data_IF_324770308968
#
_entry.id   IF_324770308968
#
_cell.length_a   1.000
_cell.length_b   1.000
_cell.length_c   1.000
_cell.angle_alpha   90.00
_cell.angle_beta   90.00
_cell.angle_gamma   90.00
#
_symmetry.space_group_name_H-M   'P 1'
#
loop_
_entity.id
_entity.type
_entity.pdbx_description
1 polymer ?
#
# COMPACT_ATOMS: atom_id res chain seq x y z
N UNK A 1 -36.20 44.78 27.35
CA UNK A 1 -36.48 44.58 25.95
C UNK A 1 -35.99 42.98 25.39
N UNK A 2 -36.68 42.12 24.77
CA UNK A 2 -36.64 41.07 23.96
C UNK A 2 -36.45 39.84 24.97
N UNK A 3 -37.38 38.68 25.30
CA UNK A 3 -37.74 37.67 25.66
C UNK A 3 -37.72 37.00 24.58
N UNK A 4 -37.55 35.65 24.09
CA UNK A 4 -37.77 34.13 23.39
C UNK A 4 -36.85 33.28 23.28
N UNK A 5 -37.11 32.18 23.58
CA UNK A 5 -37.99 31.26 23.43
C UNK A 5 -37.64 29.51 23.80
N UNK A 6 -37.98 28.88 24.52
CA UNK A 6 -38.56 27.80 24.72
C UNK A 6 -39.32 26.78 23.28
N UNK A 7 -39.54 26.05 22.64
CA UNK A 7 -40.21 25.55 22.28
C UNK A 7 -39.06 24.57 21.15
N UNK A 8 -39.66 23.23 21.39
CA UNK A 8 -38.21 21.94 20.66
C UNK A 8 -38.69 20.56 21.21
N UNK A 9 -39.72 20.23 22.24
CA UNK A 9 -39.66 18.79 22.17
C UNK A 9 -41.00 18.43 21.63
N UNK A 10 -41.10 17.17 20.77
CA UNK A 10 -42.19 16.14 20.35
C UNK A 10 -42.28 16.48 19.27
N UNK A 11 -42.12 15.87 18.30
CA UNK A 11 -42.26 14.86 16.90
C UNK A 11 -41.28 14.50 16.31
N UNK A 12 -41.34 12.67 16.86
CA UNK A 12 -41.39 11.74 15.85
C UNK A 12 -41.41 10.55 16.29
N UNK A 13 -42.51 10.09 16.70
CA UNK A 13 -42.46 9.13 17.35
C UNK A 13 -43.93 8.26 16.80
N UNK A 14 -44.86 8.95 15.97
CA UNK A 14 -45.84 8.46 14.71
C UNK A 14 -45.90 8.42 13.45
N UNK A 15 -44.94 7.63 12.75
CA UNK A 15 -45.29 6.68 11.48
C UNK A 15 -45.26 5.42 12.04
N UNK A 16 -45.83 5.16 12.70
CA UNK A 16 -46.77 3.32 12.63
C UNK A 16 -47.87 3.62 12.09
N UNK A 17 -48.15 2.35 11.30
CA UNK A 17 -49.34 2.41 10.69
C UNK A 17 -49.28 2.73 9.37
N UNK A 18 -48.85 1.47 7.97
CA UNK A 18 -49.95 0.65 7.63
C UNK A 18 -49.31 -0.48 6.68
N UNK A 19 -49.49 -1.86 7.02
CA UNK A 19 -49.24 -3.15 6.91
C UNK A 19 -50.36 -3.25 4.91
N UNK A 20 -49.61 -3.18 4.82
CA UNK A 20 -50.19 -3.33 3.16
C UNK A 20 -50.09 -4.63 2.89
N UNK A 21 -50.93 -5.43 3.43
CA UNK A 21 -50.91 -7.09 2.77
C UNK A 21 -50.70 -7.19 1.53
N UNK A 22 -50.09 -7.37 0.56
CA UNK A 22 -49.85 -7.72 -0.29
C UNK A 22 -49.77 -9.34 -0.54
N UNK A 23 -51.01 -10.31 -1.60
CA UNK A 23 -51.34 -11.27 -1.78
C UNK A 23 -50.08 -12.35 -2.43
N UNK A 24 -49.89 -13.38 -1.92
CA UNK A 24 -49.71 -15.07 -2.51
C UNK A 24 -48.68 -14.60 -3.72
N UNK A 25 -47.53 -15.21 -4.18
CA UNK A 25 -47.06 -16.55 -4.65
C UNK A 25 -46.94 -17.08 -3.52
N UNK A 26 -47.86 -18.15 -3.87
CA UNK A 26 -47.52 -19.67 -3.04
C UNK A 26 -45.72 -19.74 -4.07
N UNK A 27 -44.81 -19.59 -3.63
CA UNK A 27 -43.84 -20.68 -4.38
C UNK A 27 -43.31 -21.95 -4.33
N UNK A 28 -44.27 -22.42 -5.07
CA UNK A 28 -44.18 -23.66 -5.43
C UNK A 28 -42.14 -24.25 -4.87
N UNK A 29 -42.05 -24.17 -3.63
CA UNK A 29 -40.89 -24.82 -3.44
C UNK A 29 -40.81 -26.37 -3.80
N UNK A 30 -40.55 -26.70 -4.67
CA UNK A 30 -40.27 -28.44 -5.01
C UNK A 30 -38.73 -28.00 -4.04
N UNK A 31 -38.83 -28.65 -3.16
CA UNK A 31 -37.43 -28.92 -2.10
C UNK A 31 -36.77 -29.86 -2.99
N UNK A 32 -36.04 -29.30 -3.94
CA UNK A 32 -34.85 -29.83 -4.16
C UNK A 32 -33.66 -30.05 -3.40
N UNK A 33 -33.46 -31.02 -2.97
CA UNK A 33 -32.92 -31.55 -1.68
C UNK A 33 -31.18 -31.36 -2.20
N UNK A 34 -30.67 -29.88 -1.76
CA UNK A 34 -29.90 -29.71 -1.41
C UNK A 34 -28.81 -30.87 -0.58
N UNK A 35 -27.32 -30.84 -1.80
CA UNK A 35 -26.46 -31.87 -0.67
C UNK A 35 -25.46 -31.37 -0.27
N UNK A 36 -25.45 -31.49 1.20
CA UNK A 36 -24.53 -30.58 1.77
C UNK A 36 -22.60 -31.43 1.66
N UNK A 37 -21.60 -30.80 0.54
CA UNK A 37 -20.83 -31.48 1.02
C UNK A 37 -19.14 -31.42 1.28
N UNK A 38 -19.75 -30.70 2.67
CA UNK A 38 -18.84 -29.99 4.10
C UNK A 38 -17.81 -28.92 3.37
N UNK A 39 -16.93 -28.84 3.79
CA UNK A 39 -16.25 -27.72 4.16
C UNK A 39 -14.46 -27.62 3.20
N UNK A 40 -13.89 -26.57 2.30
CA UNK A 40 -12.72 -26.70 1.67
C UNK A 40 -11.96 -25.79 1.69
N UNK A 41 -10.64 -25.96 1.63
CA UNK A 41 -9.83 -24.84 1.90
C UNK A 41 -9.16 -24.71 0.11
N UNK A 42 -9.57 -23.26 0.00
CA UNK A 42 -8.75 -22.45 -0.83
C UNK A 42 -7.16 -23.26 -1.68
N UNK A 43 -7.22 -22.77 -2.76
CA UNK A 43 -5.49 -23.53 -3.31
C UNK A 43 -5.59 -25.25 -2.83
N UNK A 44 -6.04 -25.91 -2.07
CA UNK A 44 -5.62 -26.76 -1.85
C UNK A 44 -6.71 -28.05 -1.71
N UNK A 45 -7.63 -27.72 -1.65
CA UNK A 45 -8.95 -29.21 -1.52
C UNK A 45 -9.00 -29.19 -2.94
N UNK A 46 -10.02 -30.43 -3.00
CA UNK A 46 -10.64 -30.53 -4.97
C UNK A 46 -11.96 -31.45 -4.19
N UNK A 47 -13.31 -30.84 -4.58
CA UNK A 47 -14.90 -31.06 -4.44
C UNK A 47 -14.49 -32.55 -5.43
N UNK A 48 -15.47 -33.18 -4.55
CA UNK A 48 -15.32 -34.82 -5.99
C UNK A 48 -17.28 -34.77 -5.71
N UNK A 49 -17.77 -34.70 -7.09
CA UNK A 49 -19.38 -34.84 -6.82
C UNK A 49 -19.19 -35.63 -7.68
N UNK A 50 -20.05 -36.93 -7.55
CA UNK A 50 -20.43 -38.07 -8.15
C UNK A 50 -22.41 -38.28 -8.40
N UNK A 51 -22.89 -38.58 -9.09
CA UNK A 51 -24.22 -38.85 -9.86
C UNK A 51 -24.51 -39.47 -10.16
N UNK A 52 -25.98 -40.26 -10.75
CA UNK A 52 -26.14 -41.10 -11.73
C UNK A 52 -27.81 -40.44 -12.42
N UNK A 53 -27.54 -40.35 -14.04
CA UNK A 53 -28.67 -40.34 -14.35
C UNK A 53 -29.43 -40.65 -15.08
N UNK A 54 -30.83 -41.00 -14.33
CA UNK A 54 -31.66 -41.85 -15.02
C UNK A 54 -33.03 -41.59 -15.22
N UNK A 55 -33.99 -42.08 -16.12
CA UNK A 55 -35.05 -41.97 -16.21
C UNK A 55 -36.04 -43.11 -16.35
N UNK A 56 -37.15 -42.93 -15.51
CA UNK A 56 -37.84 -43.61 -15.64
C UNK A 56 -38.92 -43.76 -17.00
N UNK A 57 -38.96 -45.27 -16.84
CA UNK A 57 -39.40 -45.73 -18.14
C UNK A 57 -40.17 -47.09 -17.83
N UNK A 58 -41.95 -47.25 -18.16
CA UNK A 58 -42.65 -48.22 -17.50
C UNK A 58 -41.70 -48.69 -16.44
N UNK A 59 -42.05 -47.55 -15.28
CA UNK A 59 -41.93 -47.91 -13.62
C UNK A 59 -40.21 -48.33 -13.15
N UNK A 60 -39.42 -48.64 -14.62
CA UNK A 60 -38.15 -49.11 -14.28
C UNK A 60 -37.26 -48.34 -14.15
N UNK A 61 -36.17 -47.70 -13.97
CA UNK A 61 -35.05 -46.88 -14.05
C UNK A 61 -33.91 -47.04 -14.91
N UNK A 62 -34.14 -46.46 -15.97
CA UNK A 62 -33.22 -46.66 -17.35
C UNK A 62 -32.16 -45.38 -16.85
N UNK A 63 -30.63 -45.71 -17.37
CA UNK A 63 -29.82 -45.26 -16.92
C UNK A 63 -29.62 -44.17 -18.57
N UNK A 64 -29.45 -43.14 -18.49
CA UNK A 64 -29.11 -42.32 -19.60
C UNK A 64 -27.81 -41.90 -19.80
N UNK A 65 -27.32 -43.27 -20.98
CA UNK A 65 -25.82 -42.83 -21.37
C UNK A 65 -25.26 -42.03 -22.40
N UNK A 66 -23.66 -41.82 -22.35
CA UNK A 66 -23.28 -41.15 -23.24
C UNK A 66 -23.80 -39.70 -23.62
N UNK A 67 -24.02 -39.02 -22.76
CA UNK A 67 -25.44 -37.77 -22.73
C UNK A 67 -24.04 -36.69 -21.92
N UNK A 68 -23.73 -35.35 -22.33
CA UNK A 68 -23.29 -34.10 -21.50
C UNK A 68 -24.19 -33.91 -20.46
N UNK A 69 -23.24 -33.69 -19.18
CA UNK A 69 -23.86 -33.05 -18.29
C UNK A 69 -23.31 -31.91 -17.94
N UNK A 70 -23.41 -31.05 -17.66
CA UNK A 70 -22.19 -29.72 -16.90
C UNK A 70 -22.44 -29.25 -15.70
N UNK A 71 -21.35 -28.71 -14.73
CA UNK A 71 -21.17 -28.24 -13.64
C UNK A 71 -20.83 -26.77 -13.68
N UNK A 72 -21.58 -26.01 -12.63
CA UNK A 72 -21.47 -24.54 -12.55
C UNK A 72 -21.38 -24.32 -10.92
N UNK A 73 -20.59 -23.63 -10.88
CA UNK A 73 -20.78 -23.20 -9.49
C UNK A 73 -21.49 -21.61 -9.78
N UNK A 74 -22.45 -21.30 -8.36
CA UNK A 74 -22.99 -20.10 -8.38
C UNK A 74 -22.78 -19.59 -6.83
N UNK A 75 -22.40 -18.08 -7.06
CA UNK A 75 -21.95 -17.76 -5.99
C UNK A 75 -22.96 -16.65 -5.52
N UNK A 76 -22.77 -16.51 -4.08
CA UNK A 76 -23.88 -15.37 -3.76
C UNK A 76 -24.18 -13.82 -3.97
N UNK A 77 -23.41 -13.50 -4.91
CA UNK A 77 -23.19 -12.71 -5.78
C UNK A 77 -24.21 -12.34 -7.13
N UNK A 78 -24.93 -14.07 -7.09
CA UNK A 78 -25.26 -14.10 -8.80
C UNK A 78 -24.47 -14.46 -9.61
N UNK A 79 -23.48 -14.33 -9.55
CA UNK A 79 -22.36 -14.99 -10.67
C UNK A 79 -22.32 -16.21 -10.98
N UNK A 80 -22.23 -16.40 -11.98
CA UNK A 80 -22.47 -18.22 -12.32
C UNK A 80 -20.69 -17.99 -12.97
N UNK A 81 -20.31 -19.69 -12.77
CA UNK A 81 -18.71 -19.45 -12.91
C UNK A 81 -19.03 -21.43 -13.61
N UNK A 82 -18.77 -21.38 -15.23
CA UNK A 82 -18.86 -22.86 -15.55
C UNK A 82 -17.28 -23.33 -14.87
N UNK A 83 -17.86 -25.03 -15.19
CA UNK A 83 -16.54 -25.62 -14.24
C UNK A 83 -16.10 -26.84 -15.10
N UNK A 84 -17.16 -26.77 -16.03
CA UNK A 84 -16.81 -28.69 -16.84
C UNK A 84 -17.59 -28.90 -17.13
N UNK A 85 -17.52 -29.78 -18.02
CA UNK A 85 -18.72 -31.12 -18.45
C UNK A 85 -17.90 -32.66 -18.40
N UNK A 86 -19.22 -33.95 -18.61
CA UNK A 86 -18.62 -34.37 -18.21
C UNK A 86 -19.45 -35.63 -19.07
N UNK A 87 -19.12 -36.98 -19.61
CA UNK A 87 -20.07 -37.38 -20.69
C UNK A 87 -20.31 -38.59 -19.39
N UNK A 88 -21.93 -39.48 -19.05
CA UNK A 88 -22.14 -40.26 -18.40
C UNK A 88 -21.46 -41.44 -19.00
N UNK A 89 -21.41 -42.50 -18.37
CA UNK A 89 -20.89 -43.63 -18.55
C UNK A 89 -22.06 -44.50 -18.92
N UNK A 90 -22.14 -45.70 -19.71
CA UNK A 90 -23.17 -47.05 -19.86
C UNK A 90 -24.55 -47.08 -18.59
N UNK A 91 -23.80 -46.71 -17.61
CA UNK A 91 -24.58 -46.87 -16.30
C UNK A 91 -25.09 -45.66 -16.06
N UNK A 92 -25.11 -44.80 -17.01
CA UNK A 92 -25.86 -42.83 -16.49
C UNK A 92 -25.27 -42.32 -15.24
N UNK A 93 -23.56 -43.13 -15.22
CA UNK A 93 -22.78 -42.04 -13.96
C UNK A 93 -21.64 -40.88 -14.73
N UNK A 94 -21.85 -40.24 -13.87
CA UNK A 94 -21.02 -38.47 -14.16
C UNK A 94 -20.03 -38.63 -12.70
N UNK A 95 -18.69 -38.03 -12.92
CA UNK A 95 -18.35 -38.00 -12.07
C UNK A 95 -17.51 -36.28 -12.26
N UNK A 96 -17.17 -35.40 -11.98
CA UNK A 96 -16.35 -34.30 -11.32
C UNK A 96 -15.44 -33.87 -10.24
N UNK A 97 -14.30 -33.57 -10.48
CA UNK A 97 -13.45 -33.44 -9.73
C UNK A 97 -12.95 -32.13 -10.16
N UNK A 98 -13.03 -31.26 -9.17
CA UNK A 98 -12.60 -29.62 -9.36
C UNK A 98 -11.64 -28.92 -8.17
N UNK A 99 -10.81 -28.53 -8.71
CA UNK A 99 -9.47 -28.03 -7.73
C UNK A 99 -10.16 -26.41 -7.19
N UNK A 100 -10.14 -26.67 -5.98
CA UNK A 100 -11.19 -24.90 -5.67
C UNK A 100 -9.76 -24.22 -5.72
N UNK A 101 -9.74 -23.18 -6.46
CA UNK A 101 -8.79 -22.52 -7.21
C UNK A 101 -8.86 -21.19 -6.35
N UNK A 102 -8.17 -20.06 -6.84
CA UNK A 102 -8.39 -18.89 -6.36
C UNK A 102 -9.66 -18.07 -7.04
N UNK A 103 -10.26 -18.60 -7.93
CA UNK A 103 -11.76 -17.70 -8.42
C UNK A 103 -13.00 -18.30 -7.66
N UNK A 104 -12.73 -18.85 -6.60
CA UNK A 104 -13.56 -19.10 -5.72
C UNK A 104 -14.14 -18.39 -4.90
N UNK A 105 -14.52 -17.40 -4.61
CA UNK A 105 -14.72 -16.89 -3.26
C UNK A 105 -15.14 -17.43 -2.01
N UNK A 106 -14.21 -17.12 -1.14
CA UNK A 106 -14.68 -17.26 0.29
C UNK A 106 -16.19 -17.30 1.09
N UNK A 107 -16.62 -18.30 1.84
CA UNK A 107 -18.16 -18.51 1.71
C UNK A 107 -18.80 -19.63 1.72
N UNK A 108 -20.00 -19.42 1.26
CA UNK A 108 -21.00 -20.83 0.81
C UNK A 108 -20.99 -20.60 -0.67
N UNK A 109 -21.15 -21.85 -1.11
CA UNK A 109 -20.96 -22.03 -2.56
C UNK A 109 -21.66 -22.86 -2.93
N UNK A 110 -23.09 -22.96 -4.20
CA UNK A 110 -23.98 -23.67 -4.62
C UNK A 110 -23.27 -24.75 -6.04
N UNK A 111 -22.80 -25.64 -5.92
CA UNK A 111 -22.88 -26.36 -7.27
C UNK A 111 -23.62 -26.91 -7.91
N UNK A 112 -23.92 -26.35 -9.36
CA UNK A 112 -25.19 -27.29 -9.90
C UNK A 112 -24.69 -27.58 -11.47
N UNK A 113 -25.10 -29.07 -11.07
CA UNK A 113 -24.87 -29.90 -11.88
C UNK A 113 -26.48 -29.86 -13.11
N UNK A 114 -26.10 -29.86 -13.95
CA UNK A 114 -27.20 -29.58 -15.13
C UNK A 114 -27.22 -30.68 -16.22
N UNK A 115 -28.10 -30.88 -16.74
CA UNK A 115 -28.47 -31.80 -17.94
C UNK A 115 -29.52 -31.02 -18.72
N UNK A 116 -29.17 -30.51 -19.97
CA UNK A 116 -29.95 -29.93 -20.49
C UNK A 116 -31.40 -30.37 -21.46
N UNK A 117 -31.04 -31.85 -20.86
CA UNK A 117 -32.09 -32.97 -21.74
C UNK A 117 -32.16 -33.11 -23.33
N UNK A 118 -32.93 -33.95 -23.75
CA UNK A 118 -32.60 -34.25 -24.89
C UNK A 118 -34.26 -34.74 -25.29
N UNK A 119 -34.49 -33.31 -26.80
CA UNK A 119 -35.56 -33.29 -27.24
C UNK A 119 -36.13 -34.53 -28.34
N UNK A 120 -35.11 -34.87 -28.64
CA UNK A 120 -35.61 -36.33 -29.74
C UNK A 120 -35.87 -37.52 -28.78
N UNK A 121 -35.06 -37.53 -27.58
CA UNK A 121 -35.43 -38.77 -26.76
C UNK A 121 -37.00 -38.51 -25.95
N UNK A 122 -37.28 -37.53 -25.98
CA UNK A 122 -37.85 -36.64 -24.62
C UNK A 122 -37.71 -36.70 -23.46
N UNK A 123 -36.36 -35.89 -23.07
CA UNK A 123 -35.67 -36.24 -21.72
C UNK A 123 -36.02 -34.52 -21.15
N UNK A 124 -36.77 -34.47 -20.73
CA UNK A 124 -36.52 -33.16 -20.09
C UNK A 124 -35.21 -32.46 -19.32
N UNK A 125 -35.04 -31.37 -19.48
CA UNK A 125 -33.59 -30.51 -18.37
C UNK A 125 -33.71 -30.89 -17.08
N UNK A 126 -32.46 -31.41 -16.39
CA UNK A 126 -32.62 -31.33 -14.94
C UNK A 126 -31.63 -31.35 -14.43
N UNK A 127 -31.77 -30.32 -13.09
CA UNK A 127 -30.46 -30.04 -12.16
C UNK A 127 -30.56 -30.56 -10.28
N UNK A 128 -29.27 -30.84 -10.33
CA UNK A 128 -29.26 -31.61 -8.67
C UNK A 128 -28.40 -30.36 -8.58
N UNK A 129 -28.26 -29.68 -7.14
CA UNK A 129 -27.82 -28.85 -5.81
C UNK A 129 -26.98 -29.35 -5.10
N UNK A 130 -25.89 -29.15 -4.96
CA UNK A 130 -24.72 -29.53 -3.73
C UNK A 130 -24.17 -28.18 -3.13
N UNK A 131 -24.20 -28.32 -1.83
CA UNK A 131 -23.63 -27.11 -1.11
C UNK A 131 -22.21 -27.39 -0.63
N UNK A 132 -21.54 -26.44 -0.73
CA UNK A 132 -20.13 -26.60 -0.38
C UNK A 132 -19.81 -25.03 -0.02
N UNK A 133 -18.82 -25.06 1.79
CA UNK A 133 -18.52 -23.86 2.27
C UNK A 133 -16.72 -23.48 2.01
N UNK A 134 -16.28 -22.39 1.18
CA UNK A 134 -15.07 -22.19 0.87
C UNK A 134 -14.01 -21.39 2.19
N UNK A 135 -13.06 -22.03 2.90
CA UNK A 135 -12.30 -21.52 3.38
C UNK A 135 -10.90 -20.62 2.45
N UNK A 136 -10.74 -19.65 2.86
CA UNK A 136 -9.37 -19.38 2.84
C UNK A 136 -7.89 -19.86 3.50
N UNK A 137 -7.35 -19.92 2.74
CA UNK A 137 -6.10 -20.70 3.12
C UNK A 137 -5.58 -20.20 5.02
N UNK A 138 -5.80 -20.98 5.65
CA UNK A 138 -5.48 -20.32 7.16
C UNK A 138 -3.89 -19.99 6.74
N UNK A 139 -3.44 -18.95 6.59
CA UNK A 139 -2.13 -17.88 6.96
C UNK A 139 -0.83 -18.22 8.08
N UNK A 140 -0.39 -19.34 7.31
CA UNK A 140 0.06 -19.85 9.01
C UNK A 140 0.93 -18.70 8.93
N UNK A 141 0.85 -17.77 10.24
CA UNK A 141 1.54 -16.86 11.10
C UNK A 141 2.79 -16.92 10.62
N UNK A 142 3.87 -17.69 10.19
CA UNK A 142 5.29 -18.18 9.82
C UNK A 142 5.67 -16.53 9.43
N UNK A 143 5.00 -15.61 9.15
CA UNK A 143 5.57 -14.21 8.67
C UNK A 143 5.71 -13.53 10.31
N UNK A 144 4.83 -13.90 11.39
CA UNK A 144 5.08 -12.89 12.35
C UNK A 144 6.49 -12.97 12.99
N UNK A 145 7.08 -14.45 13.00
CA UNK A 145 8.24 -14.24 13.32
C UNK A 145 9.45 -13.54 11.84
N UNK A 146 9.43 -13.59 11.64
CA UNK A 146 10.00 -12.52 10.37
C UNK A 146 9.64 -11.13 10.50
N UNK A 147 8.41 -10.54 10.95
CA UNK A 147 8.19 -9.76 10.80
C UNK A 147 8.67 -8.94 12.45
N UNK A 148 8.40 -9.83 13.03
CA UNK A 148 9.13 -9.60 15.00
C UNK A 148 10.73 -8.94 14.46
N UNK A 149 11.08 -9.98 13.74
CA UNK A 149 12.97 -9.51 14.07
C UNK A 149 12.96 -8.57 12.87
N UNK A 150 12.28 -8.20 11.67
CA UNK A 150 12.73 -7.13 11.42
C UNK A 150 12.06 -5.69 11.77
N UNK A 151 11.18 -6.17 12.88
CA UNK A 151 11.08 -4.95 13.68
C UNK A 151 11.92 -4.52 14.65
N UNK A 152 12.89 -5.46 15.09
CA UNK A 152 13.33 -5.09 16.19
C UNK A 152 14.93 -5.02 15.68
N UNK A 153 15.56 -5.30 14.55
CA UNK A 153 16.52 -4.51 13.62
C UNK A 153 16.04 -3.24 13.47
N UNK A 154 14.98 -2.74 13.06
CA UNK A 154 14.44 -1.59 12.81
C UNK A 154 14.95 -0.59 14.04
N UNK A 155 14.49 -1.47 15.11
CA UNK A 155 14.32 -0.53 16.64
C UNK A 155 16.15 -0.22 17.08
N UNK A 156 16.50 -1.36 16.93
CA UNK A 156 18.43 -1.43 16.76
C UNK A 156 18.97 -0.13 16.48
N UNK A 157 18.65 0.28 14.24
CA UNK A 157 19.03 1.08 13.36
C UNK A 157 18.64 2.39 14.07
N UNK A 158 16.91 2.51 14.41
CA UNK A 158 16.57 3.91 15.04
C UNK A 158 17.67 4.07 16.43
N UNK A 159 17.92 3.36 17.59
CA UNK A 159 18.66 3.64 18.60
C UNK A 159 20.03 3.68 18.67
N UNK A 160 20.83 2.75 17.31
CA UNK A 160 21.90 3.41 16.93
C UNK A 160 22.20 5.15 16.12
N UNK A 161 20.84 5.50 15.60
CA UNK A 161 20.86 6.61 14.66
C UNK A 161 20.84 7.90 16.07
N UNK A 162 19.84 7.53 17.15
CA UNK A 162 19.48 8.29 18.32
C UNK A 162 20.43 8.48 19.20
N UNK A 163 21.59 7.63 19.52
CA UNK A 163 22.72 7.73 20.40
C UNK A 163 24.31 8.20 19.77
N UNK A 164 24.08 8.63 18.12
CA UNK A 164 25.20 8.96 17.54
C UNK A 164 24.80 10.50 17.13
N UNK A 165 23.26 10.23 17.38
CA UNK A 165 23.08 12.28 17.59
C UNK A 165 22.92 12.99 18.65
N UNK A 166 22.77 11.97 19.56
CA UNK A 166 23.06 12.35 20.84
C UNK A 166 24.57 12.74 21.09
N UNK A 167 25.23 11.82 20.87
CA UNK A 167 26.68 12.39 21.09
C UNK A 167 27.40 13.05 20.38
N UNK A 168 26.85 13.40 18.96
CA UNK A 168 27.06 14.76 18.49
C UNK A 168 26.94 15.88 19.20
N UNK A 169 25.01 16.22 19.45
CA UNK A 169 24.73 17.56 20.62
C UNK A 169 25.85 17.61 21.64
N UNK A 170 26.25 16.44 22.42
CA UNK A 170 27.47 15.95 23.40
C UNK A 170 28.68 16.89 23.14
N UNK A 171 29.65 16.56 22.04
CA UNK A 171 30.58 16.77 21.67
C UNK A 171 30.01 18.79 21.39
N UNK A 172 29.03 18.85 21.10
CA UNK A 172 29.04 20.35 20.53
C UNK A 172 28.97 21.24 22.34
N UNK A 173 27.96 20.23 23.16
CA UNK A 173 27.80 21.11 24.46
C UNK A 173 29.04 21.62 24.81
N UNK A 174 29.99 21.02 25.10
CA UNK A 174 31.45 21.43 25.59
C UNK A 174 32.57 22.40 24.48
N UNK A 175 32.10 22.96 23.41
CA UNK A 175 32.52 23.76 22.69
C UNK A 175 32.23 24.72 22.56
N UNK A 176 31.82 25.43 23.67
CA UNK A 176 31.09 27.05 23.63
C UNK A 176 33.00 27.42 22.91
N UNK A 177 33.04 27.29 21.63
CA UNK A 177 34.24 27.52 20.96
C UNK A 177 34.13 29.77 21.11
N UNK A 178 35.27 30.29 21.24
CA UNK A 178 34.71 31.97 21.20
C UNK A 178 34.02 32.29 20.05
N UNK A 179 33.70 33.21 19.97
CA UNK A 179 32.75 33.73 19.09
C UNK A 179 34.46 34.12 17.88
N UNK A 180 33.99 33.02 16.87
CA UNK A 180 34.63 33.09 15.86
C UNK A 180 35.15 33.92 15.12
N UNK A 181 36.10 35.10 14.64
CA UNK A 181 35.56 36.10 13.54
C UNK A 181 35.27 36.22 12.20
N UNK A 182 35.33 36.35 11.60
CA UNK A 182 34.99 36.22 10.19
C UNK A 182 35.91 35.64 9.47
N UNK A 183 36.95 36.63 9.57
CA UNK A 183 38.63 36.45 9.54
C UNK A 183 39.06 34.66 9.63
N UNK A 184 38.78 34.19 10.77
CA UNK A 184 39.48 32.81 11.64
C UNK A 184 38.79 32.35 10.56
N UNK A 185 36.81 32.45 10.52
CA UNK A 185 36.45 31.47 9.33
C UNK A 185 37.24 31.26 7.76
N UNK A 186 37.23 32.36 7.40
CA UNK A 186 38.10 32.85 5.82
C UNK A 186 39.48 32.13 5.84
N UNK A 187 40.01 32.44 7.09
CA UNK A 187 41.37 31.63 6.84
C UNK A 187 41.04 30.41 6.73
N UNK A 188 40.20 29.64 7.72
CA UNK A 188 39.89 28.06 7.74
C UNK A 188 39.09 27.69 6.49
N UNK A 189 38.73 28.54 5.72
CA UNK A 189 38.04 28.43 4.42
C UNK A 189 39.44 28.02 3.67
N UNK A 190 40.26 28.85 3.24
CA UNK A 190 41.21 28.74 2.40
C UNK A 190 42.35 27.71 2.26
N UNK A 191 42.14 27.71 4.24
CA UNK A 191 43.17 26.16 4.25
C UNK A 191 42.92 25.21 3.92
N UNK A 192 41.29 24.94 4.37
CA UNK A 192 40.31 23.39 3.78
C UNK A 192 40.51 23.77 2.64
N UNK A 193 40.37 24.71 1.82
CA UNK A 193 40.69 24.62 0.07
C UNK A 193 42.04 24.53 -0.61
N UNK A 194 43.44 24.69 0.28
CA UNK A 194 44.69 24.11 0.41
C UNK A 194 44.85 22.63 -0.18
N UNK A 195 43.98 22.09 0.52
CA UNK A 195 44.17 20.73 1.63
C UNK A 195 43.14 20.07 0.95
N UNK A 196 42.51 20.61 -0.42
CA UNK A 196 41.76 19.79 -1.31
C UNK A 196 40.14 19.04 -0.20
N UNK A 197 40.19 20.00 0.91
CA UNK A 197 38.85 18.99 1.97
C UNK A 197 37.32 20.06 1.48
N UNK A 198 36.60 19.65 0.83
CA UNK A 198 35.42 20.02 0.38
C UNK A 198 34.32 19.97 1.68
N UNK A 199 34.95 20.23 2.74
CA UNK A 199 33.98 20.31 4.42
C UNK A 199 34.49 21.53 4.11
N UNK A 200 35.14 22.43 3.99
CA UNK A 200 35.29 24.15 3.72
C UNK A 200 33.92 24.38 3.36
N UNK A 201 32.97 23.94 2.35
CA UNK A 201 31.52 24.47 1.74
C UNK A 201 30.70 24.83 3.32
N UNK A 202 30.61 23.71 4.28
CA UNK A 202 30.01 23.88 5.17
C UNK A 202 30.14 25.34 6.36
N UNK A 203 31.28 25.66 5.88
CA UNK A 203 31.64 26.86 6.32
C UNK A 203 30.59 27.94 6.11
N UNK A 204 30.83 28.31 4.58
CA UNK A 204 29.52 29.19 4.09
C UNK A 204 28.95 29.92 4.71
N UNK A 205 27.93 28.92 5.36
CA UNK A 205 27.05 29.15 6.41
C UNK A 205 27.64 30.69 7.96
N UNK A 206 28.45 29.75 8.45
CA UNK A 206 29.45 30.18 9.53
C UNK A 206 29.96 31.72 9.21
N UNK A 207 30.69 31.70 7.87
CA UNK A 207 31.33 32.58 7.24
C UNK A 207 30.14 34.04 7.02
N UNK A 208 29.10 33.73 6.00
CA UNK A 208 27.74 34.66 6.50
C UNK A 208 27.38 35.13 7.67
N UNK A 209 26.76 34.09 8.35
CA UNK A 209 26.30 34.46 9.93
C UNK A 209 27.75 35.73 10.82
N UNK A 210 29.19 35.15 10.29
CA UNK A 210 29.74 36.49 11.11
C UNK A 210 29.97 37.41 10.46
N UNK A 211 30.16 37.37 9.04
CA UNK A 211 29.72 38.91 8.23
C UNK A 211 28.80 39.48 8.53
N UNK A 212 27.42 38.83 8.40
CA UNK A 212 26.39 39.75 9.55
C UNK A 212 26.62 40.27 10.53
N UNK A 213 26.93 39.57 11.33
CA UNK A 213 27.32 40.11 13.02
C UNK A 213 28.19 41.05 12.80
N UNK A 214 29.18 40.72 11.94
CA UNK A 214 30.62 42.38 11.52
C UNK A 214 29.76 43.36 11.10
N UNK A 215 28.49 43.50 10.42
CA UNK A 215 28.25 44.33 9.61
C UNK A 215 27.06 45.27 10.47
N UNK A 216 26.94 44.29 11.79
CA UNK A 216 25.78 44.58 12.81
C UNK A 216 24.24 44.14 12.63
N UNK A 217 24.17 43.83 11.67
CA UNK A 217 22.70 42.91 11.07
C UNK A 217 22.58 41.49 11.75
N UNK A 218 21.70 41.04 12.50
CA UNK A 218 21.45 40.16 13.18
C UNK A 218 20.35 39.03 12.32
N UNK A 219 20.94 37.92 11.57
CA UNK A 219 19.94 37.04 10.70
C UNK A 219 19.04 36.41 11.86
N UNK A 220 17.93 36.08 11.06
CA UNK A 220 16.92 35.47 11.65
C UNK A 220 17.13 33.93 11.40
N UNK A 221 16.91 33.31 12.04
CA UNK A 221 17.20 31.60 12.57
C UNK A 221 16.37 30.92 11.10
N UNK A 222 15.45 31.53 10.55
CA UNK A 222 14.53 31.00 9.40
C UNK A 222 14.89 31.05 7.76
N UNK A 223 16.54 32.26 7.94
CA UNK A 223 16.87 33.01 6.99
C UNK A 223 17.62 31.65 6.01
N UNK A 224 17.15 31.83 4.57
CA UNK A 224 17.98 31.64 4.11
C UNK A 224 19.72 32.00 4.01
N UNK A 225 20.40 31.58 3.13
CA UNK A 225 21.90 31.69 2.96
C UNK A 225 22.10 32.98 1.81
N UNK A 226 21.08 32.70 0.79
CA UNK A 226 20.68 33.83 -0.11
C UNK A 226 20.54 35.68 0.04
N UNK A 227 19.24 35.02 1.40
CA UNK A 227 18.48 36.00 1.84
C UNK A 227 19.70 36.96 3.06
N UNK A 228 20.57 35.92 3.70
CA UNK A 228 21.15 36.62 4.29
C UNK A 228 22.43 37.22 3.91
N UNK A 229 23.04 36.82 2.13
CA UNK A 229 23.56 37.61 1.50
C UNK A 229 22.91 38.95 0.90
N UNK A 230 21.75 38.68 0.68
CA UNK A 230 21.10 39.71 0.30
C UNK A 230 21.15 41.20 1.21
N UNK A 231 21.00 40.93 2.50
CA UNK A 231 21.17 41.64 3.46
C UNK A 231 22.62 42.49 3.66
N UNK A 232 23.55 41.87 3.50
CA UNK A 232 24.67 42.84 3.35
C UNK A 232 25.34 43.07 2.12
N UNK A 233 24.17 42.89 1.21
CA UNK A 233 25.21 42.98 0.03
C UNK A 233 25.53 45.16 -0.70
N UNK A 234 25.24 45.57 0.08
CA UNK A 234 25.12 47.00 -0.19
C UNK A 234 26.24 47.58 0.44
N UNK A 235 27.23 46.43 1.53
CA UNK A 235 28.68 46.84 2.50
C UNK A 235 29.67 46.10 1.36
N UNK A 236 29.27 45.19 0.84
CA UNK A 236 30.18 44.40 0.11
C UNK A 236 30.66 44.88 -1.63
N UNK A 237 31.85 44.72 -2.03
CA UNK A 237 31.85 45.09 -3.04
C UNK A 237 31.19 43.62 -4.19
N UNK A 238 31.14 44.57 -5.58
CA UNK A 238 30.64 43.64 -6.79
C UNK A 238 31.45 42.07 -6.65
N UNK A 239 32.61 42.08 -6.54
CA UNK A 239 33.18 41.14 -6.53
C UNK A 239 32.89 40.28 -5.63
N UNK A 240 33.53 40.90 -4.39
CA UNK A 240 33.20 39.51 -3.21
C UNK A 240 31.82 39.48 -2.80
N UNK A 241 30.50 39.92 -3.44
CA UNK A 241 29.61 39.72 -3.63
C UNK A 241 29.04 38.33 -4.57
N UNK A 242 29.89 38.67 -5.63
CA UNK A 242 29.57 37.60 -6.42
C UNK A 242 30.44 36.14 -6.49
N UNK A 243 31.61 36.29 -5.37
CA UNK A 243 32.12 35.23 -4.84
C UNK A 243 31.28 34.51 -4.11
N UNK A 244 30.88 35.40 -2.98
CA UNK A 244 29.99 34.74 -1.80
C UNK A 244 28.63 34.03 -2.39
N UNK A 245 28.36 34.99 -3.28
CA UNK A 245 27.09 33.98 -4.01
C UNK A 245 27.34 32.82 -4.60
N UNK A 246 28.53 32.14 -5.43
CA UNK A 246 29.09 31.21 -6.43
C UNK A 246 29.41 30.67 -4.75
N UNK A 247 29.58 30.60 -3.72
CA UNK A 247 29.71 29.84 -2.52
C UNK A 247 28.87 29.02 -2.01
N UNK A 248 27.44 29.97 -1.76
CA UNK A 248 26.48 29.53 -1.42
C UNK A 248 25.81 28.62 -2.24
N UNK A 249 26.06 29.12 -3.92
CA UNK A 249 25.62 28.15 -4.90
C UNK A 249 25.81 26.82 -4.77
N UNK A 250 27.26 26.56 -4.71
CA UNK A 250 27.80 25.13 -4.17
C UNK A 250 27.39 24.43 -2.87
N UNK A 251 26.96 25.28 -1.87
CA UNK A 251 26.36 24.07 -0.34
C UNK A 251 25.16 24.46 -0.96
N UNK A 252 24.01 25.06 -2.02
CA UNK A 252 23.15 24.40 -1.94
C UNK A 252 23.12 23.34 -2.63
N UNK A 253 23.88 23.26 -4.08
CA UNK A 253 24.00 21.75 -4.73
C UNK A 253 24.47 20.58 -3.90
N UNK A 254 25.32 20.83 -2.98
CA UNK A 254 25.67 19.76 -2.15
C UNK A 254 24.90 19.49 -1.24
N UNK A 255 23.97 20.21 -0.53
CA UNK A 255 22.85 20.20 0.19
C UNK A 255 21.82 19.51 -0.24
N UNK A 256 21.49 19.73 -1.15
CA UNK A 256 20.48 18.86 -2.03
C UNK A 256 20.67 17.49 -2.73
N UNK A 257 21.60 17.85 -3.45
CA UNK A 257 22.46 16.85 -4.42
C UNK A 257 22.88 15.13 -4.13
N UNK A 258 22.91 15.37 -2.56
CA UNK A 258 23.64 14.45 -1.78
C UNK A 258 24.79 13.92 -2.25
N UNK A 259 25.02 12.65 -2.05
CA UNK A 259 26.66 12.09 -1.94
C UNK A 259 26.80 12.22 -3.38
N UNK A 260 25.84 11.94 -4.76
CA UNK A 260 26.31 12.36 -6.02
C UNK A 260 26.72 13.61 -6.91
N UNK A 261 25.87 14.60 -6.09
CA UNK A 261 26.01 16.34 -6.20
C UNK A 261 28.37 16.31 -6.03
N UNK A 262 27.86 16.03 -4.75
CA UNK A 262 29.62 16.07 -3.97
C UNK A 262 30.72 15.36 -5.28
N UNK A 263 30.48 14.16 -5.91
CA UNK A 263 31.60 13.57 -6.21
C UNK A 263 31.56 13.97 -7.96
N UNK A 264 30.83 14.91 -8.76
CA UNK A 264 30.63 15.69 -9.71
C UNK A 264 31.28 17.27 -9.80
N UNK A 265 31.08 17.89 -7.85
CA UNK A 265 31.29 19.24 -7.69
C UNK A 265 33.49 18.63 -7.68
N UNK A 266 33.82 17.86 -7.24
CA UNK A 266 35.21 17.33 -6.74
C UNK A 266 35.63 17.00 -8.34
N UNK A 267 35.11 16.10 -8.85
CA UNK A 267 35.45 15.85 -10.67
C UNK A 267 35.67 16.92 -11.26
N UNK A 268 34.82 17.85 -11.53
CA UNK A 268 34.47 19.18 -12.50
C UNK A 268 35.61 20.30 -12.47
N UNK A 269 35.04 20.66 -10.94
CA UNK A 269 36.02 21.71 -10.37
C UNK A 269 37.42 21.39 -10.06
N UNK A 270 38.30 22.03 -10.73
CA UNK A 270 39.97 22.34 -10.68
C UNK A 270 40.16 23.15 -9.69
N UNK A 271 41.35 22.96 -8.84
CA UNK A 271 41.79 23.64 -7.46
C UNK A 271 42.26 24.94 -8.11
N UNK A 272 42.56 25.20 -9.02
CA UNK A 272 42.87 26.62 -9.69
C UNK A 272 41.63 27.32 -9.88
N UNK A 273 40.40 26.47 -10.23
CA UNK A 273 39.02 27.33 -10.33
C UNK A 273 38.53 27.58 -8.99
N UNK A 274 38.62 26.96 -8.07
CA UNK A 274 38.28 27.24 -6.62
C UNK A 274 39.16 28.39 -6.09
N UNK A 275 40.52 28.54 -6.55
CA UNK A 275 41.51 29.43 -5.79
C UNK A 275 40.97 30.93 -6.68
N UNK A 276 41.08 30.73 -7.66
CA UNK A 276 40.08 32.00 -8.34
C UNK A 276 38.91 32.68 -8.27
N UNK A 277 37.79 31.74 -7.79
CA UNK A 277 36.36 31.90 -7.06
C UNK A 277 36.55 32.52 -5.51
N UNK A 278 37.59 32.62 -4.96
CA UNK A 278 37.99 32.77 -3.36
C UNK A 278 39.41 34.15 -3.70
#
# INVERSE_FOLDING_TARGET
MATKIRWGLIILWTIIMLPLQCYCAENFFVLQSETYLGEFVKGRDKIRIQGQLLVMENNERVPIAGVFVELYANFSDGTWLFLGENKTDENGIFVFVVSVDNRFPAGEVILTVYYPGDILKGYEPVRAYYRAIIKEPQQNNTNSLLGMSVAIILLIMMFSGATMTLMKLSKHAHRARPVTTWLEILDEIITKVSRREFNFIMLTGSLLDALCKYFGRIPRASMTLQEKLLMIKEYLSEEAYNILKNMISLYEIQLFGGPYARSILMNTLDYDVWKHLL
#
